data_IF_066577421981
#
_entry.id   IF_066577421981
#
_cell.length_a   1.000
_cell.length_b   1.000
_cell.length_c   1.000
_cell.angle_alpha   90.00
_cell.angle_beta   90.00
_cell.angle_gamma   90.00
#
_symmetry.space_group_name_H-M   'P 1'
#
loop_
_entity.id
_entity.type
_entity.pdbx_description
1 polymer ?
#
# COMPACT_ATOMS: atom_id res chain seq x y z
N UNK A 1 -16.09 -17.48 7.94
CA UNK A 1 -14.69 -16.87 7.83
C UNK A 1 -15.00 -15.99 7.27
N UNK A 2 -15.20 -15.47 6.17
CA UNK A 2 -15.61 -14.24 5.52
C UNK A 2 -16.08 -12.68 6.46
N UNK A 3 -16.63 -13.17 7.18
CA UNK A 3 -17.44 -11.82 7.90
C UNK A 3 -16.65 -11.19 9.55
N UNK A 4 -15.67 -11.97 9.92
CA UNK A 4 -14.87 -12.07 10.86
C UNK A 4 -13.78 -10.45 10.55
N UNK A 5 -13.57 -10.11 11.53
CA UNK A 5 -13.17 -8.43 11.92
C UNK A 5 -11.92 -8.80 12.15
N UNK A 6 -10.58 -8.75 11.34
CA UNK A 6 -9.59 -8.67 11.74
C UNK A 6 -8.90 -7.44 11.79
N UNK A 7 -8.10 -7.62 13.28
CA UNK A 7 -7.23 -6.62 13.64
C UNK A 7 -5.65 -6.29 12.53
N UNK A 8 -5.63 -4.93 12.79
CA UNK A 8 -4.51 -5.11 11.76
C UNK A 8 -3.12 -5.34 12.30
N UNK A 9 -2.60 -5.80 13.32
CA UNK A 9 -1.96 -6.46 13.92
C UNK A 9 -1.66 -7.93 13.62
N UNK A 10 -2.86 -8.58 13.16
CA UNK A 10 -2.69 -9.75 12.42
C UNK A 10 -1.81 -10.59 11.95
N UNK A 11 -1.26 -11.26 12.02
CA UNK A 11 -0.69 -11.87 11.23
C UNK A 11 -1.24 -12.53 9.82
N UNK A 12 -0.75 -12.21 8.62
CA UNK A 12 -1.80 -12.98 7.74
C UNK A 12 -0.79 -13.76 7.27
N UNK A 13 -1.19 -15.02 6.49
CA UNK A 13 -0.43 -15.97 5.87
C UNK A 13 -0.23 -15.56 4.84
N UNK A 14 -0.10 -14.89 4.14
CA UNK A 14 0.42 -13.93 2.61
C UNK A 14 1.12 -12.78 2.97
N UNK A 15 1.36 -11.98 4.40
CA UNK A 15 2.46 -11.45 4.53
C UNK A 15 3.82 -11.26 4.29
N UNK A 16 4.22 -12.46 3.82
CA UNK A 16 5.74 -12.58 3.39
C UNK A 16 5.47 -12.03 1.89
N UNK A 17 4.11 -12.04 1.33
CA UNK A 17 4.36 -11.53 -0.19
C UNK A 17 4.36 -10.04 -0.30
N UNK A 18 5.38 -9.23 -1.17
CA UNK A 18 5.34 -8.00 -1.48
C UNK A 18 4.98 -7.16 -2.63
N UNK A 19 4.18 -6.81 -2.33
CA UNK A 19 3.80 -5.68 -3.61
C UNK A 19 4.56 -4.51 -3.99
N UNK A 20 5.41 -4.41 -3.34
CA UNK A 20 6.47 -3.05 -3.22
C UNK A 20 5.81 -2.29 -2.74
N UNK A 21 4.72 -2.53 -1.59
CA UNK A 21 4.05 -1.54 -1.07
C UNK A 21 4.56 -1.79 0.50
N UNK A 22 4.28 -0.86 1.70
CA UNK A 22 4.63 -0.69 2.89
C UNK A 22 3.15 -1.03 3.71
N UNK A 23 3.34 -1.63 4.64
CA UNK A 23 2.29 -2.53 4.94
C UNK A 23 1.33 -1.32 6.02
N UNK A 24 2.41 -0.41 6.76
CA UNK A 24 1.85 0.94 6.99
C UNK A 24 1.12 1.77 6.54
N UNK A 25 1.18 1.52 5.21
CA UNK A 25 0.44 2.65 4.22
C UNK A 25 -1.12 1.65 3.99
N UNK A 26 -0.94 0.33 3.68
CA UNK A 26 -1.91 -0.39 3.31
C UNK A 26 -2.93 0.09 4.86
N UNK A 27 -2.73 0.00 5.48
CA UNK A 27 -3.25 -0.46 6.91
C UNK A 27 -3.72 1.09 6.98
N UNK A 28 -3.49 2.43 6.93
CA UNK A 28 -4.02 3.54 6.62
C UNK A 28 -5.09 3.54 5.47
N UNK A 29 -4.67 3.63 4.76
CA UNK A 29 -5.81 3.55 3.33
C UNK A 29 -7.06 2.82 3.62
N UNK A 30 -6.81 1.59 4.25
CA UNK A 30 -7.60 0.65 4.89
C UNK A 30 -8.67 1.17 5.96
N UNK A 31 -8.33 2.13 6.60
CA UNK A 31 -9.18 3.19 7.97
C UNK A 31 -9.79 3.96 7.40
N UNK A 32 -8.63 4.71 5.94
CA UNK A 32 -9.15 6.10 5.17
C UNK A 32 -10.36 6.00 4.41
N UNK A 33 -10.28 4.22 4.12
CA UNK A 33 -11.37 3.83 3.28
C UNK A 33 -12.83 4.05 4.00
N UNK A 34 -12.84 3.67 5.18
CA UNK A 34 -14.02 3.37 5.96
C UNK A 34 -14.46 4.80 6.56
N UNK A 35 -13.41 5.76 6.47
CA UNK A 35 -13.91 6.98 6.75
C UNK A 35 -14.32 7.82 5.39
N UNK A 36 -14.66 7.22 4.31
CA UNK A 36 -15.56 7.94 3.22
C UNK A 36 -13.89 8.08 2.15
N UNK A 37 -12.71 8.63 2.68
CA UNK A 37 -11.68 9.11 2.28
C UNK A 37 -11.17 8.45 1.22
N UNK A 38 -10.54 9.33 0.13
CA UNK A 38 -9.71 8.64 -1.20
C UNK A 38 -8.30 9.44 -1.56
N UNK A 39 -7.66 8.80 -2.04
CA UNK A 39 -5.90 9.40 -2.07
C UNK A 39 -6.06 9.77 -3.55
N UNK A 40 -5.65 11.11 -3.67
CA UNK A 40 -5.60 11.59 -4.56
C UNK A 40 -4.53 11.48 -5.91
N UNK A 41 -4.06 11.72 -6.86
CA UNK A 41 -3.02 10.99 -7.89
C UNK A 41 -1.28 11.30 -7.13
N UNK A 42 -1.20 9.87 -7.06
CA UNK A 42 0.13 10.42 -6.46
C UNK A 42 1.29 10.34 -7.55
N UNK A 43 0.89 10.66 -8.69
CA UNK A 43 1.74 11.29 -9.64
C UNK A 43 1.83 12.99 -9.17
N UNK A 44 0.56 13.58 -8.97
CA UNK A 44 0.97 15.10 -8.39
C UNK A 44 1.30 15.50 -7.07
N UNK A 45 1.14 14.64 -6.24
CA UNK A 45 1.89 14.22 -4.66
C UNK A 45 2.59 12.96 -4.01
N UNK A 46 3.69 12.38 -3.99
CA UNK A 46 4.38 11.36 -3.28
C UNK A 46 3.87 11.26 -1.81
N UNK A 47 2.42 10.38 -2.08
CA UNK A 47 2.31 9.64 -0.26
C UNK A 47 2.96 8.70 -0.06
N UNK A 48 4.55 8.43 -0.06
CA UNK A 48 5.52 7.19 0.74
C UNK A 48 5.41 6.40 0.65
N UNK A 49 4.07 5.79 -0.16
CA UNK A 49 3.63 3.78 -0.04
C UNK A 49 4.70 3.26 -0.35
N UNK A 50 5.63 3.46 -0.86
CA UNK A 50 6.88 2.45 -0.83
C UNK A 50 7.55 2.61 -2.59
N UNK A 51 5.98 2.10 -3.37
CA UNK A 51 6.27 1.67 -4.68
C UNK A 51 7.50 1.98 -5.58
N UNK A 52 7.90 3.65 -5.43
CA UNK A 52 8.98 4.12 -5.89
C UNK A 52 10.48 3.97 -5.57
N UNK A 53 10.04 3.50 -4.00
CA UNK A 53 11.59 2.86 -3.59
C UNK A 53 11.96 1.29 -4.04
N UNK A 54 10.76 0.75 -4.11
CA UNK A 54 10.90 -0.80 -4.44
C UNK A 54 11.29 -1.06 -5.75
N UNK A 55 10.85 -0.39 -6.64
CA UNK A 55 11.03 -0.48 -7.98
C UNK A 55 12.30 0.18 -8.62
N UNK A 56 13.03 0.97 -8.16
CA UNK A 56 13.70 1.99 -8.08
C UNK A 56 14.33 1.38 -9.52
N UNK A 57 15.23 0.71 -9.43
CA UNK A 57 15.92 0.24 -10.86
C UNK A 57 15.13 0.40 -12.17
N UNK A 58 14.06 -0.79 -11.93
CA UNK A 58 12.70 -0.97 -13.08
C UNK A 58 12.44 0.34 -13.80
N UNK A 59 12.19 1.40 -12.74
CA UNK A 59 11.73 3.09 -12.75
C UNK A 59 13.10 4.06 -13.50
N UNK A 60 14.59 3.23 -13.78
CA UNK A 60 15.49 3.99 -13.97
C UNK A 60 15.51 3.73 -15.17
N UNK A 61 15.27 2.08 -15.88
CA UNK A 61 15.27 1.74 -16.99
C UNK A 61 13.95 1.63 -17.86
N UNK A 62 13.08 2.10 -17.30
CA UNK A 62 11.67 2.56 -18.33
C UNK A 62 12.36 3.72 -19.03
N UNK A 63 11.54 3.69 -20.71
CA UNK A 63 11.68 4.75 -21.36
C UNK A 63 10.89 6.14 -21.29
N UNK A 64 10.74 7.06 -20.93
CA UNK A 64 10.18 7.84 -21.16
C UNK A 64 8.47 7.53 -22.19
#
# INVERSE_FOLDING_TARGET
YARRARPLDEMLPWEHISAGLKKEFLAQEYIHTYEGGVVDDCREHCFSCGILGYFKEQRRQADD
#
